data_IF_372384879260
#
_entry.id   IF_372384879260
#
_cell.length_a   1.000
_cell.length_b   1.000
_cell.length_c   1.000
_cell.angle_alpha   90.00
_cell.angle_beta   90.00
_cell.angle_gamma   90.00
#
_symmetry.space_group_name_H-M   'P 1'
#
loop_
_entity.id
_entity.type
_entity.pdbx_description
1 polymer ?
#
# COMPACT_ATOMS: atom_id res chain seq x y z
N UNK A 1 -17.48 -53.82 8.21
CA UNK A 1 -17.49 -52.32 8.24
C UNK A 1 -19.15 -51.64 7.88
N UNK A 2 -19.44 -50.75 8.92
CA UNK A 2 -21.09 -50.24 8.78
C UNK A 2 -21.00 -49.09 7.97
N UNK A 3 -21.84 -48.88 7.38
CA UNK A 3 -21.91 -48.02 6.23
C UNK A 3 -22.35 -46.48 6.69
N UNK A 4 -22.50 -46.62 8.32
CA UNK A 4 -22.96 -45.22 8.47
C UNK A 4 -22.19 -43.92 8.91
N UNK A 5 -20.92 -44.32 9.18
CA UNK A 5 -19.88 -43.24 8.81
C UNK A 5 -19.29 -42.73 7.64
N UNK A 6 -19.90 -42.82 6.53
CA UNK A 6 -19.25 -42.69 5.13
C UNK A 6 -19.58 -40.91 4.72
N UNK A 7 -21.46 -41.26 5.04
CA UNK A 7 -22.07 -39.90 4.61
C UNK A 7 -21.41 -38.31 5.30
N UNK A 8 -20.76 -38.59 6.30
CA UNK A 8 -20.38 -37.18 6.60
C UNK A 8 -19.49 -36.75 6.74
N UNK A 9 -18.40 -37.88 6.09
CA UNK A 9 -16.95 -37.79 6.02
C UNK A 9 -16.66 -36.57 5.03
N UNK A 10 -17.30 -37.06 3.88
CA UNK A 10 -17.44 -36.48 2.28
C UNK A 10 -17.65 -34.85 2.52
N UNK A 11 -19.04 -34.34 3.07
CA UNK A 11 -19.87 -33.67 3.18
C UNK A 11 -18.95 -32.36 4.16
N UNK A 12 -17.95 -33.20 5.64
CA UNK A 12 -16.89 -32.64 6.49
C UNK A 12 -15.94 -32.10 4.94
N UNK A 13 -15.50 -32.73 4.30
CA UNK A 13 -13.93 -32.56 3.34
C UNK A 13 -14.79 -31.58 2.65
N UNK A 14 -15.59 -31.47 2.04
CA UNK A 14 -16.38 -30.56 0.74
C UNK A 14 -16.77 -29.11 1.55
N UNK A 15 -17.05 -29.64 2.96
CA UNK A 15 -17.04 -27.76 3.81
C UNK A 15 -15.63 -27.67 4.74
N UNK A 16 -14.15 -28.32 4.91
CA UNK A 16 -13.24 -27.82 4.75
C UNK A 16 -12.62 -27.38 4.06
N UNK A 17 -12.77 -27.77 2.50
CA UNK A 17 -12.18 -27.15 0.96
C UNK A 17 -13.40 -25.74 1.01
N UNK A 18 -14.31 -25.29 0.83
CA UNK A 18 -15.06 -24.30 1.57
C UNK A 18 -14.55 -23.14 1.91
N UNK A 19 -14.13 -23.78 3.50
CA UNK A 19 -13.42 -22.99 3.89
C UNK A 19 -12.22 -21.81 3.65
N UNK A 20 -11.04 -23.35 3.44
CA UNK A 20 -10.31 -22.99 2.72
C UNK A 20 -9.94 -22.17 1.68
N UNK A 21 -10.77 -22.27 0.55
CA UNK A 21 -11.31 -21.79 -0.52
C UNK A 21 -11.39 -20.42 0.10
N UNK A 22 -12.67 -19.91 0.36
CA UNK A 22 -12.68 -18.32 1.18
C UNK A 22 -11.66 -17.87 2.14
N UNK A 23 -10.91 -18.53 2.66
CA UNK A 23 -10.15 -17.67 3.62
C UNK A 23 -8.66 -17.51 2.46
N UNK A 24 -8.29 -18.10 1.92
CA UNK A 24 -7.52 -17.64 0.63
C UNK A 24 -7.89 -16.58 -0.36
N UNK A 25 -9.04 -16.44 -0.53
CA UNK A 25 -9.22 -15.34 -1.09
C UNK A 25 -9.97 -13.99 -0.51
N UNK A 26 -9.92 -14.66 0.75
CA UNK A 26 -9.56 -13.43 1.97
C UNK A 26 -8.29 -12.74 1.95
N UNK A 27 -7.32 -14.15 2.03
CA UNK A 27 -6.26 -13.03 2.46
C UNK A 27 -5.53 -12.59 0.83
N UNK A 28 -5.54 -13.15 -0.35
CA UNK A 28 -5.62 -13.07 -1.11
C UNK A 28 -5.82 -11.07 -1.47
N UNK A 29 -7.01 -10.83 -0.93
CA UNK A 29 -8.08 -9.72 -1.57
C UNK A 29 -7.30 -8.84 -0.15
N UNK A 30 -6.94 -8.44 0.85
CA UNK A 30 -6.91 -8.31 1.61
C UNK A 30 -5.04 -7.85 1.80
N UNK A 31 -4.28 -8.91 0.91
CA UNK A 31 -2.97 -8.66 0.38
C UNK A 31 -2.75 -7.68 -0.80
N UNK A 32 -3.81 -7.65 -1.82
CA UNK A 32 -4.04 -6.84 -2.65
C UNK A 32 -4.33 -5.26 -2.45
N UNK A 33 -5.78 -5.63 -1.49
CA UNK A 33 -5.80 -4.24 -1.12
C UNK A 33 -4.63 -3.05 -0.20
N UNK A 34 -4.01 -4.03 0.84
CA UNK A 34 -2.59 -3.73 1.15
C UNK A 34 -1.75 -3.30 0.31
N UNK A 35 -1.71 -4.15 -0.71
CA UNK A 35 -0.40 -3.83 -1.67
C UNK A 35 -0.41 -2.62 -2.39
N UNK A 36 -1.73 -2.19 -3.05
CA UNK A 36 -2.38 -1.21 -3.94
C UNK A 36 -2.59 -0.19 -2.96
N UNK A 37 -3.18 -0.26 -1.84
CA UNK A 37 -3.66 1.21 -0.99
C UNK A 37 -2.39 1.44 -0.04
N UNK A 38 -1.38 1.00 0.04
CA UNK A 38 -0.39 1.00 1.10
C UNK A 38 1.11 1.55 -0.10
N UNK A 39 1.82 2.80 0.08
CA UNK A 39 2.92 2.93 -0.50
C UNK A 39 3.90 1.73 0.03
N UNK A 40 4.41 1.02 -1.64
CA UNK A 40 5.22 -0.03 -1.19
C UNK A 40 6.99 0.67 -2.02
N UNK A 41 7.48 0.62 -1.25
CA UNK A 41 9.08 0.83 -1.93
C UNK A 41 8.93 -0.48 -2.63
N UNK A 42 10.00 -0.03 -3.83
CA UNK A 42 9.97 -0.69 -4.92
C UNK A 42 11.71 -1.50 -4.81
N UNK A 43 12.32 -2.63 -5.11
CA UNK A 43 13.88 -3.01 -5.41
C UNK A 43 14.00 -1.55 -5.86
N UNK A 44 13.71 -0.58 -6.59
CA UNK A 44 14.53 0.70 -7.05
C UNK A 44 13.79 1.80 -6.33
N UNK A 45 14.64 2.68 -5.72
CA UNK A 45 15.53 3.70 -5.03
C UNK A 45 14.19 4.97 -5.51
N UNK A 46 13.84 4.67 -6.64
CA UNK A 46 13.54 5.89 -7.95
C UNK A 46 11.83 5.59 -7.71
N UNK A 47 11.15 4.41 -7.86
CA UNK A 47 10.15 4.27 -8.20
C UNK A 47 9.03 3.93 -5.96
N UNK A 48 7.92 4.23 -6.21
CA UNK A 48 7.18 3.94 -5.30
C UNK A 48 5.79 3.73 -5.58
N UNK A 49 4.59 2.37 -5.77
CA UNK A 49 3.90 2.58 -5.99
C UNK A 49 2.44 2.38 -4.94
N UNK A 50 2.35 3.49 -5.12
CA UNK A 50 0.48 3.78 -4.66
C UNK A 50 -0.81 4.55 -5.00
N UNK A 51 -1.50 3.41 -4.30
CA UNK A 51 -3.21 4.03 -5.08
C UNK A 51 -3.21 3.46 -6.35
N UNK A 52 -2.42 1.96 -6.48
CA UNK A 52 -2.90 1.56 -7.87
C UNK A 52 -1.65 1.90 -8.92
N UNK A 53 -1.29 2.93 -8.96
CA UNK A 53 -0.23 4.08 -9.75
C UNK A 53 0.95 3.85 -9.26
N UNK A 54 2.11 4.60 -10.11
CA UNK A 54 3.85 4.59 -10.38
C UNK A 54 3.71 5.97 -10.02
N UNK A 55 4.81 6.17 -8.42
CA UNK A 55 5.04 7.63 -8.34
C UNK A 55 6.82 7.69 -8.58
N UNK A 56 7.15 8.57 -9.79
CA UNK A 56 8.88 8.81 -9.57
C UNK A 56 9.22 9.43 -8.99
N UNK A 57 10.57 9.17 -8.67
CA UNK A 57 11.32 10.63 -7.61
C UNK A 57 11.42 11.58 -8.76
N UNK A 58 11.51 13.03 -8.27
CA UNK A 58 11.65 13.84 -9.30
C UNK A 58 12.69 14.35 -8.74
N UNK A 59 14.01 14.35 -9.93
CA UNK A 59 15.20 15.07 -9.82
C UNK A 59 15.50 16.31 -9.26
N UNK A 60 14.24 17.12 -8.55
CA UNK A 60 14.35 18.54 -7.94
C UNK A 60 15.52 18.35 -6.73
N UNK A 61 16.07 19.06 -5.65
CA UNK A 61 16.39 18.79 -4.96
C UNK A 61 15.59 18.47 -3.66
N UNK A 62 16.18 17.88 -2.85
CA UNK A 62 15.43 17.99 -1.18
C UNK A 62 15.00 19.16 -1.15
N UNK A 63 13.62 19.22 -0.55
CA UNK A 63 12.76 20.31 -0.33
C UNK A 63 12.18 20.62 1.14
N UNK A 64 12.14 21.51 1.72
CA UNK A 64 11.85 21.94 3.34
C UNK A 64 10.69 21.35 3.89
N UNK A 65 10.40 21.40 5.01
CA UNK A 65 8.93 20.72 5.06
C UNK A 65 7.72 22.13 4.44
N UNK A 66 8.31 23.43 4.65
CA UNK A 66 7.20 24.85 4.30
C UNK A 66 7.04 24.26 3.13
N UNK A 67 8.16 24.09 1.80
CA UNK A 67 8.01 23.95 0.46
C UNK A 67 7.39 22.90 0.00
N UNK A 68 7.83 22.01 0.79
CA UNK A 68 6.06 20.51 0.38
C UNK A 68 4.78 20.98 0.81
N UNK A 69 5.03 21.57 1.87
CA UNK A 69 3.24 22.01 2.50
C UNK A 69 2.78 22.78 1.13
N UNK A 70 3.31 23.89 0.58
CA UNK A 70 2.72 24.70 -0.41
C UNK A 70 2.84 23.88 -1.88
N UNK A 71 3.26 23.32 -2.21
CA UNK A 71 3.69 22.09 -3.24
C UNK A 71 2.50 21.19 -3.18
N UNK A 72 2.00 20.45 -1.86
CA UNK A 72 1.06 20.21 -1.52
C UNK A 72 -0.47 20.59 -1.58
N UNK A 73 -0.27 22.14 -1.13
CA UNK A 73 -1.73 22.68 -1.44
C UNK A 73 -2.57 22.51 0.03
N UNK A 74 -1.66 21.64 0.87
CA UNK A 74 -2.84 21.14 2.32
C UNK A 74 -2.37 20.96 3.21
N UNK A 75 -3.56 20.15 4.28
CA UNK A 75 -2.58 19.56 5.03
C UNK A 75 -1.83 18.61 5.32
N UNK A 76 -1.06 18.26 5.78
CA UNK A 76 0.22 16.82 5.81
C UNK A 76 -0.76 15.60 6.69
N UNK A 77 -0.48 14.62 6.01
CA UNK A 77 -0.36 13.19 6.99
C UNK A 77 0.65 12.62 6.85
N UNK A 78 1.23 12.48 8.37
CA UNK A 78 2.45 11.59 7.97
C UNK A 78 1.97 9.89 7.85
N UNK A 79 2.57 9.00 7.28
CA UNK A 79 2.65 7.74 7.34
C UNK A 79 3.39 6.84 7.60
N UNK A 80 3.85 6.08 8.98
CA UNK A 80 4.88 5.42 8.94
C UNK A 80 4.50 3.67 8.31
N UNK A 81 5.21 3.18 7.84
CA UNK A 81 4.96 1.74 7.25
C UNK A 81 5.96 0.59 7.01
N UNK A 82 5.47 -0.29 7.52
CA UNK A 82 6.21 -1.43 7.19
C UNK A 82 6.81 -1.91 5.56
N UNK A 83 7.63 -2.67 5.09
CA UNK A 83 8.68 -3.79 5.93
C UNK A 83 9.70 -2.57 6.48
N UNK A 84 10.19 -1.35 5.73
CA UNK A 84 11.35 -0.69 5.79
C UNK A 84 10.82 0.45 7.02
N UNK A 85 9.89 0.36 7.51
CA UNK A 85 9.41 1.25 8.50
C UNK A 85 10.42 2.87 8.21
N UNK A 86 10.08 3.38 6.76
CA UNK A 86 10.76 4.27 6.66
C UNK A 86 9.89 5.81 6.55
N UNK A 87 9.78 6.67 6.93
CA UNK A 87 8.88 7.49 7.38
C UNK A 87 8.15 8.11 6.06
N UNK A 88 7.01 8.22 5.82
CA UNK A 88 6.90 8.42 4.22
C UNK A 88 5.61 9.65 4.51
N UNK A 89 6.05 11.07 4.09
CA UNK A 89 4.44 11.84 4.49
C UNK A 89 3.94 11.75 2.76
N UNK A 90 3.09 10.97 2.62
CA UNK A 90 1.99 10.66 1.26
C UNK A 90 0.97 11.99 1.98
N UNK A 91 0.93 13.16 0.76
CA UNK A 91 -0.09 14.08 0.52
C UNK A 91 -1.76 13.37 0.43
N UNK A 92 -2.01 13.70 0.53
CA UNK A 92 -4.06 13.41 0.08
C UNK A 92 -4.79 14.58 0.17
N UNK A 93 -5.01 14.84 -1.41
CA UNK A 93 -6.04 15.59 -1.27
C UNK A 93 -7.23 15.20 -1.48
N UNK A 94 -7.81 15.21 -0.34
CA UNK A 94 -9.37 14.55 -0.12
C UNK A 94 -9.72 13.20 -0.42
N UNK A 95 -10.58 12.60 -0.85
CA UNK A 95 -10.38 11.12 -0.91
C UNK A 95 -9.84 10.89 -2.18
N UNK A 96 -9.29 11.29 -2.71
CA UNK A 96 -8.65 10.79 -4.23
C UNK A 96 -6.82 10.59 -3.82
N UNK A 97 -6.50 9.78 -4.99
CA UNK A 97 -4.98 9.72 -5.33
C UNK A 97 -4.25 10.89 -4.96
N UNK A 98 -2.93 11.13 -4.09
CA UNK A 98 -2.63 12.08 -4.35
C UNK A 98 -1.61 12.85 -5.72
N UNK A 99 -1.19 13.19 -6.17
CA UNK A 99 -0.31 13.77 -7.44
C UNK A 99 1.49 13.38 -6.51
N UNK A 100 1.40 13.71 -5.75
CA UNK A 100 2.78 14.06 -5.29
C UNK A 100 2.67 13.53 -3.71
N UNK A 101 3.96 12.64 -3.03
CA UNK A 101 4.21 12.09 -2.32
C UNK A 101 5.75 12.26 -1.48
N UNK A 102 5.80 12.71 -0.22
CA UNK A 102 6.87 13.34 0.07
C UNK A 102 7.41 12.27 1.44
N UNK A 103 8.67 12.02 1.17
CA UNK A 103 9.59 10.69 1.86
C UNK A 103 10.41 12.31 2.80
N UNK A 104 10.11 11.72 4.14
CA UNK A 104 11.26 12.25 4.89
C UNK A 104 12.47 11.81 4.81
N UNK A 105 13.78 12.38 4.74
CA UNK A 105 14.88 12.26 4.93
C UNK A 105 15.78 12.79 5.67
N UNK A 106 15.14 14.14 6.61
CA UNK A 106 15.40 14.55 8.04
C UNK A 106 14.98 15.29 8.66
N UNK A 107 14.97 16.04 9.68
CA UNK A 107 14.25 16.89 10.68
C UNK A 107 13.34 17.65 9.80
N UNK A 108 13.89 18.09 8.97
CA UNK A 108 12.58 18.94 7.86
C UNK A 108 13.08 18.72 6.35
N UNK A 109 13.89 17.90 5.82
CA UNK A 109 14.02 17.47 4.87
C UNK A 109 13.15 16.51 3.74
N UNK A 110 12.70 16.71 2.73
CA UNK A 110 11.95 15.57 1.96
C UNK A 110 11.98 15.21 0.35
N UNK A 111 12.21 14.17 -0.08
CA UNK A 111 12.17 14.11 -0.84
C UNK A 111 10.52 13.61 -1.83
N UNK A 112 10.67 14.27 -3.27
CA UNK A 112 9.54 14.34 -4.03
C UNK A 112 9.70 13.27 -4.85
N UNK A 113 7.82 12.66 -4.46
CA UNK A 113 7.66 11.69 -5.99
C UNK A 113 6.54 12.29 -6.84
N UNK A 114 6.43 11.97 -7.54
CA UNK A 114 5.16 12.89 -8.71
C UNK A 114 5.10 11.35 -9.24
N UNK A 115 3.26 11.04 -9.34
CA UNK A 115 2.71 10.47 -9.80
C UNK A 115 2.60 10.19 -11.31
N UNK A 116 3.61 9.08 -11.94
CA UNK A 116 3.97 8.84 -13.19
C UNK A 116 2.38 8.47 -14.09
N UNK A 117 2.95 9.23 -15.17
CA UNK A 117 1.58 9.90 -16.20
C UNK A 117 0.99 8.23 -16.98
N UNK A 118 1.40 7.38 -16.63
CA UNK A 118 0.44 6.34 -17.41
C UNK A 118 -1.02 6.31 -17.34
#
# INVERSE_FOLDING_TARGET
>A
MSPILAQGRAGNIIRSLLILAALVLLMRTAYLLWFFHTPAWTSRPHDIRYCGGWYERVDTPDVTGGQATKTAGGRRKEVMRSPVFRPITAYRPGSACPRYLFSKVGKDVYVTYRASED
#
